data_IF_683475765839
#
_entry.id   IF_683475765839
#
_cell.length_a   1.000
_cell.length_b   1.000
_cell.length_c   1.000
_cell.angle_alpha   90.00
_cell.angle_beta   90.00
_cell.angle_gamma   90.00
#
_symmetry.space_group_name_H-M   'P 1'
#
loop_
_entity.id
_entity.type
_entity.pdbx_description
1 polymer ?
#
# COMPACT_ATOMS: atom_id res chain seq x y z
N UNK A 1 -1.19 -2.89 20.14
CA UNK A 1 -0.15 -3.33 19.18
C UNK A 1 0.91 -1.31 18.96
N UNK A 2 1.52 -1.92 18.82
CA UNK A 2 3.25 0.06 18.49
C UNK A 2 2.62 0.23 17.14
N UNK A 3 2.11 1.14 16.55
CA UNK A 3 2.46 2.43 15.95
C UNK A 3 3.39 3.56 15.76
N UNK A 4 4.03 4.24 15.17
CA UNK A 4 4.59 5.75 15.01
C UNK A 4 3.20 6.40 14.24
N UNK A 5 2.75 6.94 15.03
CA UNK A 5 1.64 8.25 14.75
C UNK A 5 1.67 9.45 15.28
N UNK A 6 1.49 10.52 14.41
CA UNK A 6 1.10 11.80 14.13
C UNK A 6 -0.21 12.17 15.40
N UNK A 7 0.10 13.16 15.79
CA UNK A 7 -1.08 13.69 16.76
C UNK A 7 -1.69 15.21 16.14
N UNK A 8 -0.59 16.05 15.07
CA UNK A 8 -0.98 16.60 14.21
C UNK A 8 -0.39 16.98 13.08
N UNK A 9 -0.83 17.60 12.06
CA UNK A 9 0.21 17.97 11.44
C UNK A 9 1.85 18.75 11.19
N UNK A 10 2.78 18.29 11.36
CA UNK A 10 4.18 18.94 11.07
C UNK A 10 4.44 18.17 12.04
N UNK A 11 3.48 17.44 13.68
CA UNK A 11 3.86 17.18 15.16
C UNK A 11 5.33 15.83 14.42
N UNK A 12 5.94 15.63 15.66
CA UNK A 12 6.81 14.53 15.54
C UNK A 12 5.96 13.41 15.79
N UNK A 13 6.59 11.84 15.19
CA UNK A 13 6.22 11.01 15.07
C UNK A 13 6.40 10.29 16.44
N UNK A 14 5.17 10.27 17.06
CA UNK A 14 5.43 9.28 18.09
C UNK A 14 4.88 7.43 18.29
N UNK A 15 5.99 7.02 18.79
CA UNK A 15 5.53 5.48 19.51
C UNK A 15 4.68 5.25 20.05
N UNK A 16 3.56 4.57 19.61
CA UNK A 16 2.43 4.74 21.05
C UNK A 16 1.79 2.89 20.87
N UNK A 17 1.34 2.98 22.00
CA UNK A 17 0.35 2.01 21.98
C UNK A 17 -1.18 2.45 21.78
N UNK A 18 -1.49 1.21 20.74
CA UNK A 18 -2.96 1.53 20.02
C UNK A 18 -3.74 0.13 19.76
N UNK A 19 -4.96 -0.05 19.56
CA UNK A 19 -5.74 -1.50 19.81
C UNK A 19 -5.32 -1.95 18.24
N UNK A 20 -4.95 -3.33 18.68
CA UNK A 20 -4.93 -4.35 17.07
C UNK A 20 -5.99 -4.07 16.49
N UNK A 21 -5.92 -3.94 14.81
CA UNK A 21 -6.95 -3.78 14.05
C UNK A 21 -8.11 -4.28 13.98
N UNK A 22 -9.19 -4.55 14.08
CA UNK A 22 -10.20 -5.40 13.70
C UNK A 22 -10.09 -6.06 12.21
N UNK A 23 -10.46 -7.43 12.27
CA UNK A 23 -9.97 -7.74 10.55
C UNK A 23 -11.33 -7.68 10.04
N UNK A 24 -11.76 -6.73 9.06
CA UNK A 24 -12.33 -6.12 7.69
C UNK A 24 -13.25 -7.34 7.24
N UNK A 25 -14.74 -7.61 6.84
CA UNK A 25 -14.93 -8.19 6.21
C UNK A 25 -14.28 -8.79 4.51
N UNK A 26 -14.39 -9.50 4.31
CA UNK A 26 -13.89 -9.48 2.98
C UNK A 26 -12.04 -9.65 2.96
N UNK A 27 -11.86 -9.58 3.89
CA UNK A 27 -10.04 -8.14 4.44
C UNK A 27 -9.34 -9.68 5.19
N UNK A 28 -7.94 -9.05 5.24
CA UNK A 28 -7.02 -9.66 6.48
C UNK A 28 -6.80 -8.80 7.44
N UNK A 29 -5.84 -9.53 8.19
CA UNK A 29 -4.83 -8.48 9.09
C UNK A 29 -3.39 -9.33 8.29
N UNK A 30 -2.83 -8.16 8.24
CA UNK A 30 -0.88 -8.49 8.01
C UNK A 30 -0.26 -8.19 9.24
N UNK A 31 0.66 -8.91 9.83
CA UNK A 31 2.00 -8.52 10.49
C UNK A 31 2.64 -7.95 9.20
N UNK A 32 2.87 -6.73 10.01
CA UNK A 32 3.71 -6.17 9.16
C UNK A 32 5.32 -6.34 9.27
N UNK A 33 6.35 -6.42 8.21
CA UNK A 33 7.84 -6.95 8.63
C UNK A 33 8.75 -5.97 7.54
N UNK A 34 8.03 -5.52 6.53
CA UNK A 34 8.73 -4.26 6.51
C UNK A 34 7.83 -3.05 5.62
N UNK A 35 8.54 -1.86 6.08
CA UNK A 35 7.64 -0.66 6.01
C UNK A 35 8.65 0.79 4.99
N UNK A 36 8.35 0.95 3.86
CA UNK A 36 9.38 1.75 2.83
C UNK A 36 8.34 3.29 3.70
N UNK A 37 9.13 4.02 3.43
CA UNK A 37 9.39 5.48 3.59
C UNK A 37 8.93 6.40 2.10
N UNK A 38 7.90 6.91 1.89
CA UNK A 38 7.73 7.74 0.20
C UNK A 38 7.94 9.30 0.56
N UNK A 39 8.20 9.76 -0.12
CA UNK A 39 7.37 11.11 -0.43
C UNK A 39 6.43 11.86 -0.24
N UNK A 40 5.27 10.78 -0.68
CA UNK A 40 3.49 10.58 -0.41
C UNK A 40 3.08 11.43 1.34
N UNK A 41 4.13 10.13 2.09
CA UNK A 41 3.88 9.84 3.80
C UNK A 41 4.24 11.55 4.27
N UNK A 42 5.44 12.31 3.73
CA UNK A 42 6.14 13.22 4.17
C UNK A 42 4.41 14.58 3.94
N UNK A 43 4.20 14.56 2.60
CA UNK A 43 3.04 14.77 2.25
C UNK A 43 1.87 15.16 3.11
N UNK A 44 1.74 13.67 3.18
CA UNK A 44 0.36 13.56 4.59
C UNK A 44 0.87 14.10 5.51
N UNK A 45 1.82 14.12 5.89
CA UNK A 45 2.08 14.66 7.46
C UNK A 45 2.28 16.18 7.32
N UNK A 46 2.77 16.93 6.54
CA UNK A 46 2.64 18.53 6.16
C UNK A 46 0.83 18.58 6.11
N UNK A 47 0.26 17.79 5.90
CA UNK A 47 -1.61 18.16 5.78
C UNK A 47 -1.48 18.83 4.36
N UNK A 48 -0.86 18.16 3.14
CA UNK A 48 -1.33 18.37 1.91
C UNK A 48 -2.08 16.92 1.47
N UNK A 49 -2.62 16.21 1.85
CA UNK A 49 -3.15 15.34 1.18
C UNK A 49 -4.78 15.53 1.96
N UNK A 50 -5.26 15.49 0.60
CA UNK A 50 -7.41 16.09 1.61
C UNK A 50 -7.69 14.46 2.12
N UNK A 51 -7.14 13.45 1.65
CA UNK A 51 -7.44 11.86 1.99
C UNK A 51 -7.39 11.69 3.51
N UNK A 52 -6.71 12.14 4.34
CA UNK A 52 -6.21 12.12 5.70
C UNK A 52 -7.62 13.62 6.38
N UNK A 53 -8.53 12.43 6.75
CA UNK A 53 -9.49 13.14 7.36
C UNK A 53 -9.43 13.29 8.85
N UNK A 54 -9.10 12.58 9.90
CA UNK A 54 -8.81 12.75 11.04
C UNK A 54 -7.39 12.48 11.77
N UNK A 55 -7.18 13.20 12.72
CA UNK A 55 -5.90 12.90 13.67
C UNK A 55 -6.33 12.26 15.02
N UNK A 56 -5.58 11.56 15.99
CA UNK A 56 -3.90 11.15 15.77
C UNK A 56 -4.48 10.08 14.38
N UNK A 57 -3.01 10.16 13.39
CA UNK A 57 -3.07 8.97 12.05
C UNK A 57 -1.71 7.96 12.30
N UNK A 58 -1.83 7.38 11.98
CA UNK A 58 -0.12 6.23 11.38
C UNK A 58 -0.49 6.34 9.84
N UNK A 59 0.65 6.69 9.92
CA UNK A 59 0.98 6.67 8.54
C UNK A 59 1.69 5.24 7.90
N UNK A 60 2.17 5.06 6.32
CA UNK A 60 3.17 3.95 5.94
C UNK A 60 1.60 3.19 4.76
N UNK A 61 2.45 3.39 3.43
CA UNK A 61 1.55 3.05 2.15
C UNK A 61 2.23 1.69 1.60
N UNK A 62 3.68 1.93 1.56
CA UNK A 62 4.48 0.88 0.93
C UNK A 62 5.00 -0.38 2.31
N UNK A 63 4.48 -1.19 1.89
CA UNK A 63 4.86 -2.10 3.01
C UNK A 63 4.28 -3.70 2.14
N UNK A 64 4.91 -4.87 3.64
CA UNK A 64 5.08 -6.33 2.94
C UNK A 64 4.94 -6.88 4.66
N UNK A 65 4.19 -8.13 4.36
CA UNK A 65 4.17 -8.92 5.60
C UNK A 65 3.67 -10.32 5.97
N UNK A 66 3.15 -10.85 6.68
CA UNK A 66 2.86 -11.91 6.58
C UNK A 66 0.77 -12.05 7.06
N UNK A 67 0.14 -12.81 6.53
CA UNK A 67 -1.19 -12.85 6.88
C UNK A 67 -1.26 -13.33 8.42
N UNK A 68 -1.60 -12.60 9.30
CA UNK A 68 -2.07 -13.23 10.47
C UNK A 68 -3.17 -13.23 10.47
N UNK A 69 -4.51 -13.03 10.53
CA UNK A 69 -5.86 -13.16 10.28
C UNK A 69 -6.48 -12.77 8.58
N UNK A 70 -7.67 -13.44 8.52
CA UNK A 70 -8.57 -13.45 7.15
C UNK A 70 -9.93 -13.72 7.18
N UNK A 71 -10.15 -13.44 6.59
CA UNK A 71 -12.03 -13.92 6.65
C UNK A 71 -12.36 -15.03 6.01
N UNK A 72 -13.13 -15.80 6.68
CA UNK A 72 -13.29 -17.23 6.50
C UNK A 72 -13.78 -17.39 4.92
N UNK A 73 -14.13 -16.04 4.22
CA UNK A 73 -14.80 -16.14 2.74
C UNK A 73 -13.63 -16.25 1.79
N UNK A 74 -12.88 -16.30 1.98
CA UNK A 74 -11.84 -15.95 1.19
C UNK A 74 -11.04 -17.35 1.40
N UNK A 75 -10.78 -17.29 -0.29
CA UNK A 75 -10.41 -19.07 -0.37
C UNK A 75 -8.80 -19.22 -1.13
N UNK A 76 -8.63 -18.12 -1.69
CA UNK A 76 -7.22 -17.95 -1.91
C UNK A 76 -5.81 -18.19 -1.29
N UNK A 77 -6.30 -17.29 -0.09
CA UNK A 77 -5.08 -16.88 0.75
C UNK A 77 -5.14 -17.81 1.95
N UNK A 78 -4.08 -17.73 2.51
CA UNK A 78 -4.44 -18.55 4.19
C UNK A 78 -3.40 -17.79 5.42
N UNK A 79 -3.50 -18.14 6.57
CA UNK A 79 -2.51 -17.32 7.45
C UNK A 79 -1.40 -18.11 7.58
N UNK A 80 -0.29 -17.34 7.71
CA UNK A 80 1.60 -17.23 7.20
C UNK A 80 1.44 -16.88 5.58
N UNK A 81 0.73 -17.17 4.79
CA UNK A 81 1.19 -16.38 3.39
C UNK A 81 2.13 -14.72 3.79
N UNK A 82 3.15 -14.81 2.59
CA UNK A 82 3.62 -13.80 2.69
C UNK A 82 3.50 -12.88 1.43
N UNK A 83 2.91 -11.30 2.05
CA UNK A 83 1.95 -10.73 0.81
C UNK A 83 2.92 -9.17 1.10
N UNK A 84 2.85 -8.35 -0.37
CA UNK A 84 2.34 -7.41 -0.38
C UNK A 84 0.93 -6.67 -0.82
N UNK A 85 0.97 -5.78 -0.83
CA UNK A 85 -0.12 -4.84 -1.69
C UNK A 85 0.25 -3.34 -2.77
N UNK A 86 -0.40 -3.17 -3.48
CA UNK A 86 -0.48 -1.92 -4.24
C UNK A 86 -1.23 -1.01 -3.30
N UNK A 87 -0.36 0.56 -3.13
CA UNK A 87 -0.62 1.14 -2.17
C UNK A 87 -2.01 2.06 -2.42
N UNK A 88 -2.93 1.58 -3.75
CA UNK A 88 -4.02 2.02 -3.70
C UNK A 88 -4.87 0.55 -4.10
N UNK A 89 -5.94 0.19 -3.37
CA UNK A 89 -6.16 -1.16 -3.18
C UNK A 89 -7.76 -0.90 -3.66
N UNK A 90 -8.02 -1.41 -4.71
CA UNK A 90 -9.37 -0.98 -5.04
C UNK A 90 -10.39 -2.12 -4.45
N UNK A 91 -12.04 -1.77 -5.05
CA UNK A 91 -12.95 -2.94 -4.02
C UNK A 91 -12.98 -3.92 -4.91
N UNK A 92 -12.45 -4.41 -6.51
CA UNK A 92 -12.84 -5.88 -6.96
C UNK A 92 -13.95 -5.70 -7.76
N UNK A 93 -14.87 -5.13 -6.85
CA UNK A 93 -16.45 -5.18 -7.68
C UNK A 93 -16.80 -4.14 -9.12
N UNK A 94 -16.51 -2.79 -8.84
CA UNK A 94 -16.63 -1.75 -9.56
C UNK A 94 -16.29 -1.81 -11.08
N UNK A 95 -16.81 -1.00 -11.90
CA UNK A 95 -16.36 -1.04 -13.60
C UNK A 95 -15.04 -0.68 -13.99
N UNK A 96 -14.42 -0.06 -12.85
CA UNK A 96 -12.98 0.30 -12.85
C UNK A 96 -12.21 -0.46 -12.29
N UNK A 97 -12.71 -1.61 -11.70
CA UNK A 97 -11.39 -2.62 -11.14
C UNK A 97 -12.32 -4.06 -12.37
N UNK A 98 -13.03 -3.93 -12.63
CA UNK A 98 -13.29 -4.99 -13.71
C UNK A 98 -12.43 -4.76 -15.17
N UNK A 99 -12.60 -3.45 -15.35
CA UNK A 99 -11.34 -3.06 -16.55
C UNK A 99 -10.01 -2.74 -16.29
N UNK A 100 -10.14 -3.47 -15.16
CA UNK A 100 -8.26 -3.62 -14.48
C UNK A 100 -7.61 -2.26 -13.82
N UNK A 101 -8.02 -1.16 -13.96
CA UNK A 101 -7.77 0.20 -13.12
C UNK A 101 -8.16 0.09 -11.93
N UNK A 102 -7.40 -0.82 -10.89
CA UNK A 102 -7.99 -0.23 -9.61
C UNK A 102 -7.55 0.78 -9.34
N UNK A 103 -6.23 1.21 -9.35
CA UNK A 103 -5.94 2.35 -9.13
C UNK A 103 -6.61 3.98 -9.06
N UNK A 104 -8.16 3.86 -9.84
CA UNK A 104 -9.01 4.98 -9.66
C UNK A 104 -10.13 4.47 -9.68
N UNK A 105 -9.70 3.37 -8.83
CA UNK A 105 -11.93 3.14 -7.91
C UNK A 105 -12.14 3.70 -7.14
N UNK A 106 -13.55 4.44 -6.80
CA UNK A 106 -14.18 5.14 -6.41
C UNK A 106 -14.15 5.09 -4.97
N UNK A 107 -14.02 3.50 -4.85
CA UNK A 107 -13.71 2.74 -3.03
C UNK A 107 -12.64 2.52 -2.97
N UNK A 108 -11.58 3.14 -3.33
CA UNK A 108 -10.60 2.80 -3.31
C UNK A 108 -9.78 2.95 -1.50
N UNK A 109 -9.12 1.88 -1.36
CA UNK A 109 -8.55 2.26 0.24
C UNK A 109 -7.20 2.41 0.16
N UNK A 110 -6.30 3.68 0.91
CA UNK A 110 -4.95 3.67 0.73
C UNK A 110 -4.69 3.68 2.15
N UNK A 111 -3.94 2.49 2.43
CA UNK A 111 -3.52 2.86 3.99
C UNK A 111 -2.20 3.56 4.04
N UNK A 112 -2.56 4.30 5.03
CA UNK A 112 -1.42 5.33 5.62
C UNK A 112 -2.25 6.44 4.98
N UNK A 113 -3.20 7.33 4.40
CA UNK A 113 -3.92 8.10 3.77
C UNK A 113 -5.70 8.03 4.15
N UNK A 114 -6.62 7.20 3.97
CA UNK A 114 -7.73 7.31 4.40
C UNK A 114 -8.10 5.99 5.35
N UNK A 115 -7.48 6.00 5.72
CA UNK A 115 -6.94 5.10 7.15
C UNK A 115 -5.32 4.78 7.07
N UNK A 116 -5.67 4.16 8.37
CA UNK A 116 -3.67 3.86 9.36
C UNK A 116 -3.10 3.06 8.20
N UNK A 117 -2.20 3.33 8.44
CA UNK A 117 -1.19 2.70 7.76
C UNK A 117 -0.27 1.72 8.28
N UNK A 118 0.85 1.46 7.36
CA UNK A 118 1.74 0.12 8.14
C UNK A 118 3.00 0.79 8.68
N UNK A 119 3.25 1.86 9.29
CA UNK A 119 3.79 2.21 10.40
C UNK A 119 3.18 1.63 11.63
N UNK A 120 3.14 0.33 11.39
CA UNK A 120 2.80 0.07 12.61
C UNK A 120 3.01 -1.98 12.67
N UNK A 121 2.74 -2.33 13.65
CA UNK A 121 3.07 -3.95 14.10
C UNK A 121 2.07 -4.92 12.88
N UNK A 122 0.57 -4.52 13.14
CA UNK A 122 -0.15 -5.30 12.07
C UNK A 122 -1.06 -3.65 11.25
N UNK A 123 -1.43 -4.23 10.16
CA UNK A 123 -2.51 -3.72 9.20
C UNK A 123 -3.90 -4.41 9.06
N UNK A 124 -5.16 -4.03 9.09
CA UNK A 124 -5.78 -4.51 8.64
C UNK A 124 -6.31 -3.87 7.05
N UNK A 125 -6.98 -4.30 6.24
CA UNK A 125 -6.94 -4.33 4.98
C UNK A 125 -8.09 -5.28 4.06
N UNK A 126 -9.21 -4.33 3.86
CA UNK A 126 -10.30 -4.88 3.24
C UNK A 126 -10.01 -5.15 1.81
N UNK A 127 -10.84 -5.90 1.06
CA UNK A 127 -11.09 -6.54 -0.22
C UNK A 127 -9.60 -6.85 -0.33
N UNK A 128 -8.96 -7.92 0.27
CA UNK A 128 -7.65 -9.03 0.00
C UNK A 128 -7.92 -9.86 -1.22
N UNK A 129 -8.75 -10.09 -1.51
CA UNK A 129 -9.21 -10.95 -2.66
C UNK A 129 -8.37 -10.32 -4.28
N UNK A 130 -8.92 -9.26 -4.33
CA UNK A 130 -8.41 -8.04 -5.07
C UNK A 130 -6.90 -7.65 -5.10
N UNK A 131 -6.68 -7.37 -3.93
CA UNK A 131 -4.77 -6.45 -3.55
C UNK A 131 -3.97 -7.26 -3.62
N UNK A 132 -4.19 -8.97 -2.52
CA UNK A 132 -2.38 -9.02 -2.27
C UNK A 132 -2.59 -9.43 -3.16
N UNK A 133 -0.71 -9.55 -3.34
CA UNK A 133 0.20 -10.57 -4.08
C UNK A 133 1.02 -11.12 -3.37
N UNK A 134 1.13 -12.23 -3.53
CA UNK A 134 2.61 -13.00 -2.94
C UNK A 134 3.30 -12.92 -3.34
N UNK A 135 4.20 -13.09 -2.31
CA UNK A 135 5.71 -12.81 -2.15
C UNK A 135 6.88 -13.98 -2.46
N UNK A 136 7.63 -14.46 -3.29
CA UNK A 136 8.22 -15.65 -3.62
C UNK A 136 9.15 -15.45 -2.64
N UNK A 137 9.52 -16.63 -1.73
CA UNK A 137 10.62 -17.14 -0.72
C UNK A 137 12.18 -16.29 -1.28
N UNK A 138 12.30 -15.92 -2.39
CA UNK A 138 13.30 -15.28 -2.81
C UNK A 138 13.41 -13.54 -2.83
N UNK A 139 12.46 -13.21 -2.65
CA UNK A 139 11.76 -11.92 -2.44
C UNK A 139 12.39 -11.23 -0.98
N UNK A 140 12.73 -10.39 -0.24
CA UNK A 140 12.71 -10.25 0.85
C UNK A 140 11.79 -8.91 0.82
N UNK A 141 11.07 -9.06 2.47
CA UNK A 141 10.46 -8.28 2.48
C UNK A 141 10.57 -6.46 2.51
N UNK A 142 11.60 -6.30 2.49
CA UNK A 142 12.37 -4.81 2.78
C UNK A 142 12.03 -4.57 0.62
N UNK A 143 12.63 -5.47 0.11
CA UNK A 143 12.87 -5.61 -1.26
C UNK A 143 11.25 -5.12 -1.75
N UNK A 144 10.23 -6.48 -1.16
CA UNK A 144 8.52 -6.52 -1.53
C UNK A 144 7.72 -5.10 -1.12
N UNK A 145 8.18 -4.48 -0.18
CA UNK A 145 7.57 -3.34 0.52
C UNK A 145 7.40 -2.21 -0.68
N UNK A 146 8.94 -2.03 -1.13
CA UNK A 146 9.35 -0.70 -2.02
C UNK A 146 8.56 -1.47 -3.63
N UNK A 147 7.84 -2.18 -3.86
CA UNK A 147 7.41 -2.65 -4.94
C UNK A 147 5.79 -1.86 -5.04
N UNK A 148 5.14 -2.06 -4.03
CA UNK A 148 3.61 -1.54 -3.78
C UNK A 148 3.38 0.14 -4.41
N UNK A 149 4.46 0.87 -4.18
CA UNK A 149 4.29 2.29 -5.09
C UNK A 149 4.74 2.85 -6.35
N UNK A 150 5.94 3.24 -5.70
CA UNK A 150 7.05 3.62 -6.58
C UNK A 150 7.33 2.72 -7.82
N UNK A 151 7.67 1.85 -7.70
CA UNK A 151 7.91 0.80 -8.58
C UNK A 151 6.66 0.23 -10.00
N UNK A 152 5.41 0.11 -8.87
CA UNK A 152 4.12 -0.01 -9.84
C UNK A 152 3.62 0.92 -10.91
N UNK A 153 3.79 2.37 -9.80
CA UNK A 153 3.86 3.59 -10.45
C UNK A 153 4.88 3.52 -11.85
N UNK A 154 5.90 3.38 -11.99
CA UNK A 154 6.60 3.59 -12.66
C UNK A 154 6.55 2.78 -14.21
N UNK A 155 6.20 1.19 -13.49
CA UNK A 155 6.16 -0.01 -14.28
C UNK A 155 4.57 0.43 -15.01
N UNK A 156 3.82 0.57 -14.82
CA UNK A 156 2.71 1.70 -15.11
C UNK A 156 3.00 2.91 -16.43
N UNK A 157 3.58 3.45 -15.82
CA UNK A 157 3.42 4.78 -16.73
C UNK A 157 4.31 4.07 -18.06
N UNK A 158 5.60 3.01 -18.14
CA UNK A 158 6.40 2.63 -18.53
C UNK A 158 5.54 1.64 -19.77
N UNK A 159 4.93 0.43 -19.35
CA UNK A 159 4.47 -0.84 -20.06
C UNK A 159 2.80 -0.78 -20.17
N UNK A 160 2.35 0.24 -19.64
CA UNK A 160 0.84 0.07 -19.92
C UNK A 160 0.12 0.50 -21.51
N UNK A 161 -0.42 -0.18 -22.13
CA UNK A 161 -1.27 -0.22 -23.39
C UNK A 161 -1.44 1.60 -23.66
N UNK A 162 -2.38 1.95 -22.07
CA UNK A 162 -2.91 3.50 -22.15
C UNK A 162 -1.96 4.24 -21.54
N UNK A 163 -0.77 3.84 -21.16
CA UNK A 163 0.51 4.66 -20.83
C UNK A 163 1.84 5.18 -22.39
N UNK A 164 2.80 5.00 -21.97
CA UNK A 164 3.71 4.93 -23.05
C UNK A 164 3.80 3.90 -23.79
N UNK A 165 3.65 2.50 -23.34
CA UNK A 165 3.74 1.06 -23.99
C UNK A 165 4.87 0.60 -24.68
N UNK A 166 5.86 1.33 -23.74
CA UNK A 166 7.49 1.30 -24.32
C UNK A 166 7.80 -0.27 -24.54
N UNK A 167 8.45 -0.32 -26.17
CA UNK A 167 8.71 -1.37 -26.35
C UNK A 167 10.43 -1.67 -26.82
N UNK A 168 10.78 -2.55 -26.42
CA UNK A 168 12.64 -2.82 -26.03
C UNK A 168 13.08 -2.57 -27.45
N UNK A 169 14.06 -1.84 -27.23
CA UNK A 169 14.80 -0.62 -28.21
C UNK A 169 14.55 0.63 -27.95
N UNK A 170 13.30 0.94 -27.56
CA UNK A 170 13.09 2.19 -27.53
C UNK A 170 13.86 3.12 -26.54
N UNK A 171 14.02 4.58 -26.98
CA UNK A 171 14.49 5.76 -25.92
C UNK A 171 13.30 6.05 -24.67
N UNK A 172 13.96 6.20 -23.48
CA UNK A 172 13.39 6.81 -22.72
C UNK A 172 14.17 7.87 -22.08
N UNK A 173 13.92 9.06 -21.72
CA UNK A 173 13.94 10.39 -20.87
C UNK A 173 13.49 10.33 -19.45
N UNK A 174 14.27 10.62 -18.76
CA UNK A 174 14.20 10.11 -17.32
C UNK A 174 14.23 11.48 -16.50
N UNK A 175 13.47 12.50 -15.83
CA UNK A 175 13.61 13.94 -15.30
C UNK A 175 13.48 13.38 -13.78
N UNK A 176 14.86 13.93 -12.82
CA UNK A 176 14.71 13.29 -11.67
C UNK A 176 15.30 11.69 -11.21
N UNK A 177 15.53 11.77 -10.14
CA UNK A 177 16.50 10.54 -9.95
C UNK A 177 16.02 9.93 -8.28
N UNK A 178 14.15 10.50 -7.93
CA UNK A 178 13.91 9.88 -7.34
C UNK A 178 12.97 8.77 -7.19
N UNK A 179 12.38 8.07 -6.17
CA UNK A 179 12.20 6.99 -6.24
C UNK A 179 11.37 6.17 -7.32
N UNK A 180 10.23 6.98 -7.62
CA UNK A 180 9.70 6.63 -8.97
C UNK A 180 10.97 6.37 -10.38
N UNK A 181 11.70 8.09 -10.22
CA UNK A 181 12.52 7.61 -11.52
C UNK A 181 13.79 6.92 -11.38
N UNK A 182 14.22 6.81 -10.25
CA UNK A 182 15.05 5.26 -10.06
C UNK A 182 14.35 3.76 -10.44
N UNK A 183 13.08 3.95 -10.34
CA UNK A 183 12.47 2.74 -10.39
C UNK A 183 11.87 1.98 -12.16
#
# INVERSE_FOLDING_TARGET
MKAAQFNDFCAPLEIVDIPDPELPPGGVVIKVKAAGICRSDWHAWQGHDPDIKSLPHVPGHEFSGIIEAIDPGIRQWQVGDRVTVPFACGCGTCRQCADGNTQVCPEQFQPGFNANGAFAEYIALPFAATNLIRIPDTISFASAASLGCRFATAYRALAHPDQAALKAGEKVLIFGCGGVGLS
#
